data_IF_551311215097
#
_entry.id   IF_551311215097
#
_cell.length_a   1.000
_cell.length_b   1.000
_cell.length_c   1.000
_cell.angle_alpha   90.00
_cell.angle_beta   90.00
_cell.angle_gamma   90.00
#
_symmetry.space_group_name_H-M   'P 1'
#
loop_
_entity.id
_entity.type
_entity.pdbx_description
1 polymer ?
#
# COMPACT_ATOMS: atom_id res chain seq x y z
N UNK A 1 -13.84 6.87 -29.76
CA UNK A 1 -13.45 8.22 -28.98
C UNK A 1 -14.06 7.92 -27.92
N UNK A 2 -15.82 7.38 -27.88
CA UNK A 2 -16.29 7.04 -26.53
C UNK A 2 -15.69 6.31 -25.61
N UNK A 3 -15.37 4.73 -26.17
CA UNK A 3 -14.79 3.78 -25.36
C UNK A 3 -13.20 4.22 -24.98
N UNK A 4 -12.30 5.02 -25.39
CA UNK A 4 -11.47 5.47 -24.92
C UNK A 4 -11.31 5.97 -24.06
N UNK A 5 -12.23 7.06 -23.45
CA UNK A 5 -12.81 7.71 -22.99
C UNK A 5 -13.28 7.13 -21.66
N UNK A 6 -13.98 6.37 -22.08
CA UNK A 6 -14.54 5.28 -21.23
C UNK A 6 -13.81 4.06 -20.08
N UNK A 7 -12.52 3.62 -21.23
CA UNK A 7 -11.66 3.24 -20.43
C UNK A 7 -10.55 3.72 -19.75
N UNK A 8 -9.83 5.04 -19.87
CA UNK A 8 -9.00 6.19 -19.05
C UNK A 8 -10.15 6.25 -18.18
N UNK A 9 -11.25 6.42 -17.94
CA UNK A 9 -12.31 7.20 -16.59
C UNK A 9 -12.05 6.17 -15.71
N UNK A 10 -12.48 4.22 -16.34
CA UNK A 10 -12.25 3.06 -15.61
C UNK A 10 -10.62 3.03 -14.94
N UNK A 11 -9.57 2.88 -15.54
CA UNK A 11 -8.82 3.30 -14.78
C UNK A 11 -8.29 3.92 -13.99
N UNK A 12 -8.37 5.57 -14.21
CA UNK A 12 -8.45 6.71 -13.03
C UNK A 12 -9.25 6.38 -11.68
N UNK A 13 -10.57 5.52 -11.72
CA UNK A 13 -11.56 5.41 -10.87
C UNK A 13 -11.18 4.02 -10.10
N UNK A 14 -10.07 3.02 -10.78
CA UNK A 14 -10.08 2.23 -10.10
C UNK A 14 -8.31 2.55 -9.24
N UNK A 15 -6.88 3.45 -9.95
CA UNK A 15 -6.46 4.00 -9.28
C UNK A 15 -6.94 4.70 -8.14
N UNK A 16 -8.33 5.27 -8.01
CA UNK A 16 -8.32 5.96 -7.16
C UNK A 16 -8.85 5.24 -5.67
N UNK A 17 -9.75 4.19 -6.02
CA UNK A 17 -10.37 3.30 -5.20
C UNK A 17 -9.06 2.31 -4.78
N UNK A 18 -8.16 1.85 -5.43
CA UNK A 18 -6.96 1.26 -4.26
C UNK A 18 -6.02 2.53 -3.78
N UNK A 19 -6.04 3.58 -4.40
CA UNK A 19 -4.92 4.00 -3.46
C UNK A 19 -5.70 4.70 -1.95
N UNK A 20 -7.17 5.01 -1.81
CA UNK A 20 -7.87 4.76 -1.11
C UNK A 20 -8.20 4.18 -0.01
N UNK A 21 -8.07 2.34 -0.55
CA UNK A 21 -8.06 1.04 0.12
C UNK A 21 -7.11 1.15 0.71
N UNK A 22 -5.28 1.26 -0.03
CA UNK A 22 -4.10 0.83 0.56
C UNK A 22 -3.72 2.15 1.41
N UNK A 23 -4.44 3.44 1.65
CA UNK A 23 -4.28 4.01 2.37
C UNK A 23 -5.00 3.94 3.90
N UNK A 24 -5.74 3.06 3.85
CA UNK A 24 -6.53 2.76 5.13
C UNK A 24 -5.80 1.23 5.66
N UNK A 25 -5.24 0.69 4.81
CA UNK A 25 -4.84 -0.68 5.21
C UNK A 25 -2.97 -0.33 6.13
N UNK A 26 -2.61 1.13 5.70
CA UNK A 26 -1.17 1.28 6.33
C UNK A 26 -1.69 2.18 7.02
N UNK A 27 -2.90 2.83 7.50
CA UNK A 27 -3.17 3.23 8.87
C UNK A 27 -3.31 2.17 10.08
N UNK A 28 -4.08 1.49 9.72
CA UNK A 28 -4.18 0.30 10.80
C UNK A 28 -2.68 -0.25 11.44
N UNK A 29 -1.91 -0.92 10.75
CA UNK A 29 0.07 -1.16 11.27
C UNK A 29 0.41 -0.10 11.82
N UNK A 30 0.57 1.43 11.09
CA UNK A 30 1.53 2.08 11.61
C UNK A 30 0.63 2.64 13.33
N UNK A 31 -0.90 2.95 13.13
CA UNK A 31 -1.31 3.10 14.61
C UNK A 31 -1.17 1.89 15.53
N UNK A 32 -0.87 0.81 15.71
CA UNK A 32 -0.35 0.00 15.95
C UNK A 32 0.83 -0.53 15.97
N UNK A 33 2.27 0.11 15.38
CA UNK A 33 3.62 0.68 15.57
C UNK A 33 3.28 1.31 16.95
N UNK A 34 2.62 2.69 16.20
CA UNK A 34 2.68 3.55 17.30
C UNK A 34 2.28 3.36 18.75
N UNK A 35 1.20 2.80 19.41
CA UNK A 35 0.69 2.52 20.37
C UNK A 35 1.63 1.51 20.91
N UNK A 36 2.48 0.26 20.49
CA UNK A 36 3.03 -0.34 20.92
C UNK A 36 4.32 0.00 21.28
N UNK A 37 4.74 1.19 20.75
CA UNK A 37 6.05 1.83 20.60
C UNK A 37 6.10 2.56 22.05
N UNK A 38 5.09 3.64 22.47
CA UNK A 38 4.10 4.53 23.41
C UNK A 38 4.21 3.53 24.52
N UNK A 39 3.54 2.17 24.56
CA UNK A 39 3.58 1.26 26.00
C UNK A 39 4.94 0.61 26.42
N UNK A 40 5.93 0.46 25.70
CA UNK A 40 7.04 0.14 25.31
C UNK A 40 7.81 0.85 26.22
N UNK A 41 7.60 2.65 26.21
CA UNK A 41 8.46 3.55 26.38
C UNK A 41 7.78 4.20 28.02
N UNK A 42 6.85 4.24 27.91
CA UNK A 42 6.11 4.92 28.87
C UNK A 42 6.15 3.44 29.89
N UNK A 43 6.40 2.68 29.68
CA UNK A 43 5.95 1.36 31.09
C UNK A 43 6.38 1.64 32.05
N UNK A 44 7.80 2.43 32.66
CA UNK A 44 8.14 2.90 33.54
C UNK A 44 8.67 1.61 34.37
N UNK A 45 9.43 0.40 33.81
CA UNK A 45 9.52 -0.83 34.50
C UNK A 45 8.90 -2.00 35.07
N UNK A 46 7.30 -1.22 34.82
CA UNK A 46 6.28 -2.35 35.27
C UNK A 46 6.13 -3.30 34.57
N UNK A 47 6.34 -3.01 33.20
CA UNK A 47 6.25 -4.43 32.10
C UNK A 47 7.20 -5.39 32.29
N UNK A 48 6.38 -6.77 32.68
CA UNK A 48 7.11 -7.84 32.33
C UNK A 48 7.98 -8.35 31.17
N UNK A 49 8.36 -9.02 31.06
CA UNK A 49 10.04 -9.05 29.93
C UNK A 49 8.69 -10.05 28.88
N UNK A 50 8.07 -10.64 29.39
CA UNK A 50 7.05 -11.24 28.11
C UNK A 50 5.93 -10.04 27.75
N UNK A 51 5.20 -9.48 28.36
CA UNK A 51 4.46 -8.19 27.95
C UNK A 51 5.85 -7.24 26.98
N UNK A 52 6.93 -7.08 27.13
CA UNK A 52 7.53 -6.41 26.30
C UNK A 52 8.19 -6.64 25.22
N UNK A 53 8.64 -8.54 25.25
CA UNK A 53 8.78 -8.96 23.93
C UNK A 53 6.99 -9.33 23.02
N UNK A 54 5.81 -9.18 23.66
CA UNK A 54 4.71 -9.42 22.81
C UNK A 54 4.20 -7.61 22.12
N UNK A 55 4.78 -7.09 22.73
CA UNK A 55 4.79 -5.25 22.17
C UNK A 55 5.73 -5.31 20.99
N UNK A 56 6.85 -6.02 21.18
CA UNK A 56 8.17 -5.38 20.35
C UNK A 56 7.86 -6.42 19.09
N UNK A 57 7.23 -8.06 19.37
CA UNK A 57 7.25 -8.44 18.18
C UNK A 57 5.76 -7.91 17.87
N UNK A 58 5.04 -7.28 18.32
CA UNK A 58 4.03 -7.08 17.02
C UNK A 58 4.29 -5.81 16.74
N UNK A 59 5.21 -4.95 17.05
CA UNK A 59 5.80 -3.91 16.07
C UNK A 59 6.47 -4.12 15.02
N UNK A 60 7.36 -5.36 15.17
CA UNK A 60 7.86 -6.05 13.94
C UNK A 60 7.21 -7.01 12.79
N UNK A 61 5.92 -7.13 13.19
CA UNK A 61 4.80 -7.94 12.10
C UNK A 61 4.29 -6.77 11.82
N UNK A 62 3.61 -5.67 12.21
CA UNK A 62 3.29 -4.42 11.56
C UNK A 62 4.09 -3.63 10.77
N UNK A 63 5.33 -4.03 10.80
CA UNK A 63 6.41 -3.22 9.99
C UNK A 63 6.38 -4.23 8.45
N UNK A 64 6.35 -5.58 9.00
CA UNK A 64 6.47 -6.60 7.95
C UNK A 64 5.44 -6.22 6.86
N UNK A 65 4.06 -6.31 7.56
CA UNK A 65 3.08 -5.62 6.95
C UNK A 65 2.78 -4.44 6.11
N UNK A 66 3.54 -3.63 6.66
CA UNK A 66 3.97 -2.44 5.65
C UNK A 66 4.48 -2.43 4.79
N UNK A 67 5.78 -3.11 5.21
CA UNK A 67 6.45 -3.84 3.84
C UNK A 67 5.83 -3.66 2.97
N UNK A 68 4.98 -4.98 2.87
CA UNK A 68 4.40 -5.80 1.89
C UNK A 68 3.01 -4.80 1.09
N UNK A 69 2.43 -3.75 1.98
CA UNK A 69 1.56 -2.83 0.98
C UNK A 69 2.40 -1.85 0.27
N UNK A 70 3.68 -1.65 0.78
CA UNK A 70 4.38 -0.23 0.11
C UNK A 70 5.25 -1.08 -1.38
N UNK A 71 5.33 -2.80 -1.13
CA UNK A 71 5.83 -3.30 -1.60
C UNK A 71 4.57 -3.65 -3.18
N UNK A 72 3.34 -4.11 -2.88
CA UNK A 72 1.91 -3.63 -3.99
C UNK A 72 1.97 -2.73 -4.20
N UNK A 73 2.20 -1.46 -3.53
CA UNK A 73 2.01 0.03 -4.44
C UNK A 73 2.92 -0.29 -5.53
N UNK A 74 4.03 -0.40 -5.33
CA UNK A 74 5.18 0.03 -6.08
C UNK A 74 4.95 -1.11 -7.84
N UNK A 75 4.63 -2.21 -7.17
CA UNK A 75 4.53 -3.25 -8.38
C UNK A 75 2.87 -2.50 -8.84
N UNK A 76 2.00 -2.17 -8.55
CA UNK A 76 1.16 -1.43 -9.42
C UNK A 76 1.59 -0.15 -10.17
N UNK A 77 2.13 0.75 -9.67
CA UNK A 77 3.02 1.77 -10.33
C UNK A 77 3.97 1.36 -11.70
N UNK A 78 4.82 0.29 -11.45
CA UNK A 78 4.82 -0.29 -12.85
C UNK A 78 4.44 -0.97 -13.31
N UNK A 79 3.27 -1.65 -13.42
CA UNK A 79 2.16 -2.20 -13.94
C UNK A 79 1.66 -1.41 -14.92
N UNK A 80 1.44 0.03 -14.21
CA UNK A 80 0.84 1.16 -14.96
C UNK A 80 1.54 1.76 -16.09
N UNK A 81 3.31 1.81 -15.37
CA UNK A 81 3.70 2.25 -17.22
C UNK A 81 4.02 1.11 -17.64
N UNK A 82 4.32 0.15 -18.00
CA UNK A 82 4.17 -0.92 -18.81
C UNK A 82 2.91 -1.62 -19.58
N UNK A 83 1.72 -0.89 -19.22
CA UNK A 83 0.67 -0.24 -19.91
C UNK A 83 1.20 0.03 -21.21
N UNK A 84 1.37 -0.51 -22.46
CA UNK A 84 1.67 0.25 -23.96
C UNK A 84 0.57 0.96 -24.42
N UNK A 85 1.70 2.53 -24.56
CA UNK A 85 0.91 3.89 -25.14
C UNK A 85 0.60 2.86 -26.58
N UNK A 86 -1.39 3.08 -26.63
CA UNK A 86 -1.33 2.65 -27.74
C UNK A 86 -1.57 2.93 -29.07
N UNK A 87 -0.46 2.80 -29.56
CA UNK A 87 -0.20 3.08 -31.12
C UNK A 87 0.46 2.19 -31.92
N UNK A 88 -0.20 1.65 -32.23
CA UNK A 88 -0.12 0.80 -33.40
C UNK A 88 -0.40 1.44 -34.82
N UNK A 89 -0.32 2.89 -34.80
CA UNK A 89 -0.50 3.33 -36.00
C UNK A 89 -0.12 2.69 -37.14
N UNK A 90 -0.20 1.63 -37.47
CA UNK A 90 0.14 1.53 -38.93
C UNK A 90 -0.81 1.28 -39.91
N UNK A 91 -1.28 2.73 -40.18
CA UNK A 91 -2.01 3.12 -41.62
C UNK A 91 -0.97 3.09 -42.51
N UNK A 92 -1.02 1.78 -43.34
CA UNK A 92 -1.25 1.82 -45.23
C UNK A 92 -0.45 0.24 -45.28
N UNK A 93 -1.73 -0.06 -46.27
CA UNK A 93 -0.75 -0.90 -47.54
C UNK A 93 -2.71 -0.81 -48.48
N UNK A 94 -2.98 0.00 -49.45
CA UNK A 94 -2.49 0.09 -50.82
C UNK A 94 -4.09 -0.70 -51.40
#
# INVERSE_FOLDING_TARGET
FLDMATKLQARSDSIQTFATHVSHELKSPLTAIQGAAELLRDSGGTMDEAERRRFSNNIVTDAGRLNLLVRRLLELARAENLAPSGESTTVNAA
#
